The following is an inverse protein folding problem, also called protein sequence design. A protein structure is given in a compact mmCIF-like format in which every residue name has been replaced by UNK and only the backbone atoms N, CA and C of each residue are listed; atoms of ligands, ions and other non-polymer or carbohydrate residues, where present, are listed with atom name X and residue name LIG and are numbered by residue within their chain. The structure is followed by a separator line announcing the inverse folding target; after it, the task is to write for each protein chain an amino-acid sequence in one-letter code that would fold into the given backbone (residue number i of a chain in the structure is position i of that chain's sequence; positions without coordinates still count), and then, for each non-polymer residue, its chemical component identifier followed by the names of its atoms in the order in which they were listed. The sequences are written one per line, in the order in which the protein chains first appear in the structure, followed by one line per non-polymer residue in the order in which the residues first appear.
data_IF_382234364163
#
_entry.id   IF_382234364163
#
_cell.length_a   1.000
_cell.length_b   1.000
_cell.length_c   1.000
_cell.angle_alpha   90.00
_cell.angle_beta   90.00
_cell.angle_gamma   90.00
#
_symmetry.space_group_name_H-M   'P 1'
#
loop_
_entity.id
_entity.type
_entity.pdbx_description
1 polymer ?
#
# COMPACT_ATOMS: atom_id res chain seq x y z
N UNK A 1 8.94 10.40 3.42
CA UNK A 1 8.80 8.98 3.75
C UNK A 1 9.29 9.33 5.20
N UNK A 2 9.22 8.66 6.43
CA UNK A 2 9.13 8.60 7.74
C UNK A 2 11.10 8.63 7.91
N UNK A 3 11.86 9.45 8.51
CA UNK A 3 13.11 9.16 8.85
C UNK A 3 13.08 8.35 10.28
N UNK A 4 13.83 7.25 10.16
CA UNK A 4 13.91 5.93 11.38
C UNK A 4 12.51 5.60 11.63
N UNK A 5 12.64 4.77 10.07
CA UNK A 5 11.09 3.80 10.37
C UNK A 5 11.40 2.79 10.97
N UNK A 6 10.26 1.84 11.49
CA UNK A 6 10.69 0.58 12.37
C UNK A 6 10.52 -0.29 11.33
N UNK A 7 10.01 -0.20 10.10
CA UNK A 7 9.69 -1.67 8.69
C UNK A 7 9.82 -0.53 7.42
N UNK A 8 10.75 -0.37 6.82
CA UNK A 8 10.87 -0.25 5.17
C UNK A 8 11.09 -1.03 4.38
N UNK A 9 10.46 -1.35 3.29
CA UNK A 9 10.38 -2.53 2.56
C UNK A 9 10.38 -2.07 0.66
N UNK A 10 10.98 -1.95 -0.37
CA UNK A 10 10.82 -2.05 -1.61
C UNK A 10 10.62 -3.19 -2.68
N UNK A 11 10.24 -2.91 -3.60
CA UNK A 11 9.83 -3.94 -4.59
C UNK A 11 9.56 -3.00 -6.04
N UNK A 12 10.09 -3.65 -6.90
CA UNK A 12 9.75 -3.18 -7.93
C UNK A 12 9.88 -4.41 -9.45
N UNK A 13 8.82 -4.02 -10.17
CA UNK A 13 8.82 -5.40 -11.38
C UNK A 13 8.78 -3.85 -12.64
N UNK A 14 9.12 -4.52 -14.09
CA UNK A 14 9.04 -4.37 -15.05
C UNK A 14 7.82 -3.62 -15.77
N UNK A 15 7.36 -3.11 -16.19
CA UNK A 15 6.24 -2.04 -16.79
C UNK A 15 6.20 -2.14 -18.18
N UNK A 16 5.78 -3.29 -18.69
CA UNK A 16 5.04 -3.36 -20.27
C UNK A 16 4.98 -2.37 -21.31
N UNK A 17 5.75 -2.17 -22.19
CA UNK A 17 5.97 -0.82 -23.50
C UNK A 17 4.13 -0.59 -23.18
N UNK A 18 4.05 0.58 -23.35
CA UNK A 18 2.39 1.10 -23.71
C UNK A 18 1.50 1.24 -22.73
N UNK A 19 1.82 0.40 -21.38
CA UNK A 19 0.96 0.86 -20.13
C UNK A 19 0.93 2.02 -19.74
N UNK A 20 0.00 3.02 -19.86
CA UNK A 20 -0.07 4.23 -19.25
C UNK A 20 0.92 4.81 -17.62
N UNK A 21 1.59 5.82 -18.23
CA UNK A 21 2.21 6.44 -16.41
C UNK A 21 1.39 7.17 -15.61
N UNK A 22 0.28 6.82 -15.79
CA UNK A 22 -0.80 7.74 -14.14
C UNK A 22 -0.23 6.65 -13.21
N UNK A 23 0.22 7.32 -12.04
CA UNK A 23 0.71 6.24 -10.58
C UNK A 23 -0.49 5.95 -9.69
N UNK A 24 -1.76 6.90 -10.09
CA UNK A 24 -2.91 6.81 -9.30
C UNK A 24 -4.21 5.60 -10.24
N UNK A 25 -3.83 5.09 -11.15
CA UNK A 25 -4.41 4.39 -11.95
C UNK A 25 -3.79 2.58 -11.61
N UNK A 26 -2.22 3.22 -11.82
CA UNK A 26 -1.03 1.99 -11.41
C UNK A 26 -1.61 1.10 -9.92
N UNK A 27 -1.78 2.31 -9.13
CA UNK A 27 -1.89 1.81 -7.29
C UNK A 27 -3.50 1.35 -7.32
N UNK A 28 -4.44 1.45 -8.09
CA UNK A 28 -5.77 0.88 -8.25
C UNK A 28 -5.77 -0.33 -8.58
N UNK A 29 -5.17 -0.63 -9.82
CA UNK A 29 -4.89 -2.07 -10.55
C UNK A 29 -4.12 -2.91 -9.23
N UNK A 30 -2.94 -2.80 -8.64
CA UNK A 30 -2.42 -2.92 -7.44
C UNK A 30 -3.34 -3.29 -6.63
N UNK A 31 -4.37 -2.73 -5.80
CA UNK A 31 -4.94 -2.84 -4.68
C UNK A 31 -5.86 -3.31 -4.72
N UNK A 32 -6.69 -2.96 -6.01
CA UNK A 32 -7.89 -4.39 -6.32
C UNK A 32 -7.48 -5.67 -6.93
N UNK A 33 -8.33 -6.33 -6.38
CA UNK A 33 -8.66 -8.14 -7.11
C UNK A 33 -7.45 -8.99 -5.87
N UNK A 34 -7.12 -7.98 -4.52
CA UNK A 34 -6.28 -8.92 -3.53
C UNK A 34 -6.70 -10.35 -3.03
N UNK A 35 -5.71 -10.91 -3.33
CA UNK A 35 -5.75 -12.52 -3.07
C UNK A 35 -6.48 -12.57 -2.30
N UNK A 36 -7.25 -13.69 -2.37
CA UNK A 36 -8.24 -14.44 -0.87
C UNK A 36 -7.77 -14.41 0.29
N UNK A 37 -6.57 -14.99 0.17
CA UNK A 37 -5.85 -15.09 1.59
C UNK A 37 -5.26 -13.73 2.12
N UNK A 38 -4.98 -12.78 1.37
CA UNK A 38 -4.51 -11.54 2.19
C UNK A 38 -6.17 -10.79 2.48
N UNK A 39 -7.27 -10.84 1.87
CA UNK A 39 -8.46 -10.53 2.31
C UNK A 39 -8.76 -11.14 3.59
N UNK A 40 -8.42 -12.77 3.99
CA UNK A 40 -8.56 -12.90 5.15
C UNK A 40 -8.20 -12.52 6.30
N UNK A 41 -6.53 -12.24 6.33
CA UNK A 41 -5.68 -11.88 6.84
C UNK A 41 -5.97 -10.49 7.73
N UNK A 42 -6.10 -9.74 6.53
CA UNK A 42 -7.23 -8.62 7.42
C UNK A 42 -8.65 -8.78 7.90
N UNK A 43 -9.45 -9.41 7.53
CA UNK A 43 -10.63 -9.70 8.22
C UNK A 43 -9.98 -10.27 9.95
N UNK A 44 -8.92 -11.40 9.76
CA UNK A 44 -8.64 -11.80 11.11
C UNK A 44 -7.75 -10.60 11.84
N UNK A 45 -7.09 -9.72 11.42
CA UNK A 45 -6.37 -8.92 11.59
C UNK A 45 -7.56 -7.84 12.44
N UNK A 46 -8.52 -7.48 11.57
CA UNK A 46 -9.76 -6.40 11.84
C UNK A 46 -10.57 -7.01 13.06
N UNK A 47 -10.64 -8.36 12.99
CA UNK A 47 -11.21 -9.70 14.04
C UNK A 47 -10.22 -8.83 15.82
N UNK A 48 -9.09 -9.00 15.71
CA UNK A 48 -8.10 -9.23 16.77
C UNK A 48 -7.98 -8.17 17.57
N UNK A 49 -8.03 -6.81 16.72
CA UNK A 49 -7.74 -5.56 16.60
C UNK A 49 -9.40 -4.98 17.38
N UNK A 50 -10.33 -5.22 16.83
CA UNK A 50 -11.66 -4.69 17.79
C UNK A 50 -11.37 -4.20 18.72
N UNK A 51 -11.21 -5.18 19.57
CA UNK A 51 -10.79 -4.76 21.58
C UNK A 51 -10.06 -3.54 21.49
N UNK A 52 -8.73 -3.39 20.79
CA UNK A 52 -8.01 -2.29 21.08
C UNK A 52 -8.39 -1.03 20.50
N UNK A 53 -9.57 -1.13 19.66
CA UNK A 53 -10.07 0.46 19.53
C UNK A 53 -9.42 0.96 18.39
N UNK A 54 -8.73 0.23 17.73
CA UNK A 54 -8.06 0.45 16.50
C UNK A 54 -8.88 0.84 15.30
N UNK A 55 -8.50 1.52 14.12
CA UNK A 55 -9.53 1.53 12.84
C UNK A 55 -9.05 0.07 11.99
N UNK A 56 -10.71 -0.37 11.72
CA UNK A 56 -10.64 -1.56 11.10
C UNK A 56 -11.04 -1.09 9.65
N UNK A 57 -10.53 -2.10 8.58
CA UNK A 57 -10.41 -2.27 7.54
C UNK A 57 -12.00 -1.68 6.90
N UNK A 58 -13.79 -2.31 7.60
CA UNK A 58 -13.99 -1.10 6.99
C UNK A 58 -15.21 -0.09 7.50
N UNK A 59 -14.35 0.38 8.28
CA UNK A 59 -14.47 1.72 8.46
C UNK A 59 -13.41 2.66 8.02
N UNK A 60 -12.27 2.24 7.67
CA UNK A 60 -11.44 2.97 6.83
C UNK A 60 -12.25 3.25 5.20
N UNK A 61 -12.83 2.39 5.26
CA UNK A 61 -13.13 2.25 3.39
C UNK A 61 -14.54 2.84 3.59
N UNK A 62 -15.50 2.91 4.10
CA UNK A 62 -16.55 3.46 4.87
C UNK A 62 -16.44 5.12 5.31
N UNK A 63 -15.54 5.31 6.18
CA UNK A 63 -15.52 6.53 6.64
C UNK A 63 -14.70 7.48 5.53
N UNK A 64 -15.39 8.67 5.16
CA UNK A 64 -14.79 9.91 4.26
C UNK A 64 -14.10 10.25 5.77
N UNK A 65 -12.93 10.92 6.13
CA UNK A 65 -11.92 10.91 6.75
C UNK A 65 -12.96 12.69 7.27
N UNK A 66 -12.88 13.14 7.92
CA UNK A 66 -13.48 14.63 8.01
C UNK A 66 -11.91 15.44 7.97
N UNK A 67 -10.42 15.06 7.73
CA UNK A 67 -9.66 15.85 7.58
C UNK A 67 -9.40 15.22 6.14
N UNK A 68 -9.92 15.02 5.25
CA UNK A 68 -9.66 14.38 3.96
C UNK A 68 -10.87 15.20 3.23
N UNK A 69 -11.80 16.33 2.98
CA UNK A 69 -12.72 16.94 2.38
C UNK A 69 -12.94 16.35 0.85
N UNK A 70 -11.71 15.54 0.38
CA UNK A 70 -12.20 14.95 -0.78
C UNK A 70 -12.57 13.84 -0.60
N UNK A 71 -12.29 13.32 -0.04
CA UNK A 71 -12.70 11.06 0.20
C UNK A 71 -11.44 10.80 -0.76
N UNK A 72 -10.30 11.05 -0.57
CA UNK A 72 -9.56 10.45 -2.05
C UNK A 72 -8.55 9.42 -1.42
N UNK A 73 -9.42 7.93 -1.58
CA UNK A 73 -9.19 7.15 -1.08
C UNK A 73 -9.36 5.57 -2.12
N UNK A 74 -7.48 5.03 -2.23
CA UNK A 74 -7.48 3.48 -2.74
C UNK A 74 -8.04 2.29 -1.77
N UNK A 75 -9.30 1.83 -1.96
CA UNK A 75 -9.37 0.79 -0.82
C UNK A 75 -9.34 1.43 0.73
N UNK A 76 -8.52 0.80 1.16
CA UNK A 76 -8.57 0.92 2.73
C UNK A 76 -7.29 2.25 2.94
N UNK A 77 -6.81 2.69 2.03
CA UNK A 77 -5.63 3.79 1.95
C UNK A 77 -6.27 4.70 1.52
N UNK A 78 -5.95 5.93 2.68
CA UNK A 78 -6.38 7.79 2.10
C UNK A 78 -4.77 7.60 0.94
N UNK A 79 -5.11 8.81 0.01
CA UNK A 79 -4.32 9.62 -0.88
C UNK A 79 -3.96 10.62 0.24
N UNK A 80 -2.05 10.95 0.04
CA UNK A 80 -1.81 11.88 0.87
C UNK A 80 -0.88 12.83 -0.27
N UNK A 81 -0.47 12.39 -1.52
CA UNK A 81 0.35 13.13 -2.24
C UNK A 81 -0.17 12.48 -3.39
N UNK A 82 -0.53 13.07 -4.64
CA UNK A 82 -0.23 12.48 -5.84
C UNK A 82 0.75 13.56 -6.80
N UNK A 83 1.47 13.15 -7.17
CA UNK A 83 2.38 13.66 -8.15
C UNK A 83 2.91 12.61 -9.93
N UNK A 84 3.06 13.39 -10.86
CA UNK A 84 3.29 13.01 -12.40
C UNK A 84 3.82 11.62 -11.94
N UNK A 85 5.11 11.31 -11.07
CA UNK A 85 5.56 9.67 -11.37
C UNK A 85 5.24 8.96 -10.40
N UNK A 86 4.52 9.40 -9.15
CA UNK A 86 4.08 9.00 -7.84
C UNK A 86 2.55 9.28 -7.06
N UNK A 87 2.42 8.56 -6.38
CA UNK A 87 1.15 8.06 -5.63
C UNK A 87 1.82 8.11 -4.01
N UNK A 88 1.21 8.78 -3.26
CA UNK A 88 1.71 8.45 -1.32
C UNK A 88 0.09 8.36 -0.92
N UNK A 89 -0.24 7.37 -0.34
CA UNK A 89 -0.42 6.25 -0.10
C UNK A 89 -0.34 6.17 1.49
N UNK A 90 -1.66 6.33 2.70
CA UNK A 90 -1.14 5.62 3.59
C UNK A 90 -2.28 5.76 4.84
N UNK A 91 -1.99 5.53 6.12
CA UNK A 91 -2.79 6.28 7.34
C UNK A 91 -2.06 6.10 8.70
N UNK A 92 -2.53 6.79 8.97
CA UNK A 92 -2.34 7.26 10.70
C UNK A 92 -3.24 6.63 11.64
N UNK A 93 -2.85 5.25 12.42
CA UNK A 93 -3.20 4.86 13.92
C UNK A 93 -2.92 5.21 14.74
N UNK A 94 -3.40 4.94 16.19
CA UNK A 94 -2.70 4.53 17.19
C UNK A 94 -2.01 4.12 17.57
N UNK A 95 -1.75 2.62 17.28
CA UNK A 95 -0.61 2.31 17.27
C UNK A 95 0.92 2.39 16.50
N UNK A 96 0.62 2.89 15.12
CA UNK A 96 1.24 2.70 14.12
C UNK A 96 0.98 3.97 12.95
N UNK A 97 1.88 4.61 12.38
CA UNK A 97 1.56 5.16 11.39
C UNK A 97 2.41 4.43 10.02
N UNK A 98 1.48 4.17 9.00
CA UNK A 98 2.49 3.83 7.76
C UNK A 98 1.88 4.75 6.21
N UNK A 99 3.10 4.27 5.52
CA UNK A 99 2.74 5.23 4.66
C UNK A 99 3.42 3.90 3.19
N UNK A 100 2.89 3.98 2.20
CA UNK A 100 2.97 3.45 1.01
C UNK A 100 3.20 4.23 -0.48
N UNK A 101 3.88 3.93 -1.19
CA UNK A 101 4.30 4.61 -2.63
C UNK A 101 3.86 3.78 -3.70
N UNK A 102 3.33 4.28 -4.69
CA UNK A 102 3.54 3.32 -6.15
C UNK A 102 4.05 4.52 -6.82
N UNK A 103 5.51 4.20 -7.08
CA UNK A 103 6.34 4.96 -8.20
C UNK A 103 6.45 4.50 -9.64
N UNK A 104 6.58 5.54 -10.38
CA UNK A 104 7.21 4.54 -11.69
C UNK A 104 8.57 5.46 -11.96
N UNK A 105 9.61 4.59 -12.46
CA UNK A 105 10.71 4.93 -12.76
C UNK A 105 11.48 4.81 -14.27
N UNK A 106 12.19 5.03 -14.54
CA UNK A 106 12.79 4.59 -15.76
C UNK A 106 13.40 3.28 -15.71
N UNK A 107 13.72 2.20 -16.29
CA UNK A 107 14.43 0.88 -16.14
C UNK A 107 16.10 1.35 -16.26
N UNK A 108 16.71 1.40 -15.34
CA UNK A 108 18.29 1.90 -15.65
C UNK A 108 19.34 0.55 -16.65
N UNK A 109 18.31 -0.63 -16.52
CA UNK A 109 19.06 -1.78 -17.30
C UNK A 109 18.19 -1.57 -18.55
N UNK A 110 17.20 -1.28 -18.75
CA UNK A 110 16.38 -1.17 -19.87
C UNK A 110 16.25 0.49 -21.08
N UNK A 111 16.85 0.92 -20.98
CA UNK A 111 16.13 2.20 -22.14
C UNK A 111 15.12 1.83 -22.70
N UNK A 112 14.53 3.15 -22.34
CA UNK A 112 12.77 3.10 -23.27
C UNK A 112 11.48 2.19 -22.51
N UNK A 113 12.09 1.31 -21.42
CA UNK A 113 11.04 0.70 -20.31
C UNK A 113 11.21 1.66 -19.42
N UNK A 114 10.46 1.30 -18.56
CA UNK A 114 9.57 1.62 -16.91
C UNK A 114 9.67 0.24 -15.67
N UNK A 115 9.73 1.12 -14.40
CA UNK A 115 9.79 -0.26 -13.65
C UNK A 115 8.61 1.07 -12.66
N UNK A 116 7.33 -0.21 -12.11
CA UNK A 116 7.07 0.17 -10.98
C UNK A 116 7.37 0.09 -10.03
N UNK A 117 7.64 0.85 -9.14
CA UNK A 117 7.96 0.24 -7.49
C UNK A 117 6.98 0.72 -6.30
N UNK A 118 6.80 -0.04 -5.81
CA UNK A 118 6.04 0.25 -4.39
C UNK A 118 7.06 0.04 -3.33
N UNK A 119 6.56 0.36 -2.67
CA UNK A 119 7.96 1.57 -1.33
C UNK A 119 6.64 1.24 0.41
N UNK A 120 7.06 0.45 1.09
CA UNK A 120 6.33 0.38 2.55
C UNK A 120 6.75 1.13 3.80
N UNK A 121 6.68 2.34 4.30
CA UNK A 121 7.61 2.67 5.15
C UNK A 121 6.62 2.76 6.61
N UNK A 122 6.55 2.22 7.53
CA UNK A 122 6.39 2.26 9.30
C UNK A 122 6.59 3.09 10.36
N UNK A 123 6.22 3.49 10.87
CA UNK A 123 6.51 4.36 12.34
C UNK A 123 5.55 4.00 13.62
N UNK A 124 6.36 3.13 13.99
CA UNK A 124 5.35 3.00 15.39
C UNK A 124 5.22 3.37 16.61
N UNK A 125 4.34 3.62 17.61
CA UNK A 125 4.21 5.16 18.02
C UNK A 125 4.20 4.17 19.75
N UNK A 126 4.34 2.73 20.05
CA UNK A 126 4.21 2.19 20.71
C UNK A 126 4.56 0.80 20.95
N UNK A 127 4.94 -0.22 21.94
CA UNK A 127 5.24 -1.00 22.04
C UNK A 127 4.36 -2.02 21.45
N UNK A 128 2.64 -1.81 21.20
CA UNK A 128 1.77 -2.59 20.75
C UNK A 128 2.14 -2.46 19.29
N UNK A 129 2.11 -1.72 18.56
CA UNK A 129 2.87 -1.30 17.29
C UNK A 129 3.77 -1.95 16.68
N UNK A 130 5.01 -1.87 17.40
CA UNK A 130 6.01 -3.25 17.36
C UNK A 130 5.90 -4.07 17.31
N UNK A 131 5.21 -4.82 18.25
CA UNK A 131 4.87 -5.86 18.10
C UNK A 131 4.00 -6.79 17.07
N UNK A 132 3.02 -5.57 16.45
CA UNK A 132 1.95 -5.86 15.55
C UNK A 132 2.55 -5.97 14.27
N UNK A 133 3.46 -4.92 14.72
CA UNK A 133 4.16 -4.68 12.79
C UNK A 133 5.56 -5.96 12.26
N UNK A 134 5.78 -6.29 13.38
CA UNK A 134 7.03 -7.49 13.79
C UNK A 134 6.08 -9.00 13.37
N UNK A 135 4.77 -9.12 13.75
CA UNK A 135 3.82 -10.24 13.29
C UNK A 135 3.64 -10.06 11.82
N UNK A 136 2.97 -9.31 11.60
CA UNK A 136 2.23 -9.39 10.52
C UNK A 136 3.72 -8.45 9.03
N UNK A 137 4.71 -8.11 9.47
CA UNK A 137 5.69 -8.34 8.53
C UNK A 137 5.82 -9.35 6.97
N UNK A 138 5.91 -10.57 7.56
CA UNK A 138 6.15 -11.59 6.46
C UNK A 138 4.96 -11.49 5.59
N UNK A 139 3.92 -11.23 6.14
CA UNK A 139 2.52 -11.29 5.14
C UNK A 139 2.54 -10.15 4.67
N UNK A 140 2.97 -8.97 5.13
CA UNK A 140 2.99 -7.91 4.58
C UNK A 140 3.77 -7.86 3.11
N UNK A 141 5.22 -8.62 2.98
CA UNK A 141 5.79 -8.35 2.03
C UNK A 141 5.60 -9.82 1.02
N UNK A 142 4.50 -11.01 1.42
CA UNK A 142 3.97 -11.53 0.64
C UNK A 142 2.66 -10.65 -0.42
N UNK A 143 1.80 -10.03 0.69
CA UNK A 143 1.04 -9.52 0.37
C UNK A 143 1.47 -8.34 -0.97
N UNK A 144 2.56 -7.55 -0.90
CA UNK A 144 2.96 -6.59 -1.67
C UNK A 144 3.68 -7.55 -3.19
N UNK A 145 4.24 -8.52 -3.02
CA UNK A 145 4.39 -9.20 -3.98
C UNK A 145 3.63 -10.07 -5.02
N UNK A 146 2.92 -10.78 -4.04
CA UNK A 146 1.53 -11.01 -4.85
C UNK A 146 0.83 -10.11 -6.05
N UNK A 147 -0.13 -8.63 -5.17
CA UNK A 147 -0.19 -8.01 -5.73
C UNK A 147 0.71 -7.24 -6.76
N UNK A 148 1.79 -7.00 -7.16
CA UNK A 148 2.93 -6.92 -7.87
C UNK A 148 3.04 -8.09 -9.17
N UNK A 149 3.07 -9.12 -8.78
CA UNK A 149 2.90 -10.53 -9.46
C UNK A 149 1.75 -10.68 -10.39
N UNK A 150 0.35 -10.54 -9.64
CA UNK A 150 -0.69 -10.11 -10.30
C UNK A 150 -0.98 -9.13 -11.62
N UNK A 151 -0.66 -7.52 -11.03
CA UNK A 151 -0.83 -6.88 -11.82
C UNK A 151 0.08 -6.45 -12.87
N UNK A 152 1.30 -7.35 -12.83
CA UNK A 152 2.28 -7.60 -14.23
C UNK A 152 1.29 -8.60 -14.78
N UNK A 153 1.00 -9.80 -14.43
CA UNK A 153 0.23 -11.19 -15.05
C UNK A 153 -0.97 -10.27 -15.82
N UNK A 154 -1.68 -9.44 -15.29
CA UNK A 154 -3.13 -8.68 -15.77
C UNK A 154 -2.89 -7.51 -16.99
N UNK A 155 -1.14 -7.40 -17.32
CA UNK A 155 -0.99 -6.35 -17.84
C UNK A 155 -1.10 -5.04 -17.51
N UNK A 156 -1.28 -4.71 -16.40
CA UNK A 156 -1.62 -3.67 -15.68
C UNK A 156 -3.06 -3.00 -15.67
N UNK A 157 -3.96 -4.16 -16.48
CA UNK A 157 -5.16 -3.65 -16.93
C UNK A 157 -5.93 -3.72 -15.36
N UNK A 158 -7.42 -2.92 -14.88
CA UNK A 158 -8.16 -3.02 -13.55
C UNK A 158 -9.43 -3.89 -13.89
#
# INVERSE_FOLDING_TARGET
MFVGADLADCYAIGLPAGVGGDPEHLARVLFTGQAGWARSLLKLRDLLVRPFGLKTSDRMAAAGDPADPGNRRIGIFRIYETRPDEIILGEDDRHLDFRLTVRLAPDPDRPGERLVMTATAVRCHNGLGRLYITLIRPFHVAVARSGLARAARAGWQA
#
